data_IF_138365619117
#
_entry.id   IF_138365619117
#
_cell.length_a   1.000
_cell.length_b   1.000
_cell.length_c   1.000
_cell.angle_alpha   90.00
_cell.angle_beta   90.00
_cell.angle_gamma   90.00
#
_symmetry.space_group_name_H-M   'P 1'
#
loop_
_entity.id
_entity.type
_entity.pdbx_description
1 polymer ?
#
# COMPACT_ATOMS: atom_id res chain seq x y z
N UNK A 1 25.14 -15.85 -6.90
CA UNK A 1 24.16 -14.54 -7.15
C UNK A 1 24.50 -13.82 -7.58
N UNK A 2 23.97 -13.05 -8.98
CA UNK A 2 24.77 -11.98 -9.31
C UNK A 2 23.52 -10.64 -8.81
N UNK A 3 23.51 -10.18 -7.72
CA UNK A 3 22.85 -8.79 -7.90
C UNK A 3 22.91 -7.77 -9.25
N UNK A 4 22.01 -7.35 -10.13
CA UNK A 4 21.99 -6.87 -11.16
C UNK A 4 20.90 -5.68 -10.65
N UNK A 5 21.15 -4.10 -10.89
CA UNK A 5 20.52 -3.17 -10.40
C UNK A 5 19.03 -3.35 -11.94
N UNK A 6 18.82 -4.06 -12.51
CA UNK A 6 18.09 -3.92 -13.81
C UNK A 6 18.62 -5.71 -14.69
N UNK A 7 17.43 -6.12 -14.59
CA UNK A 7 17.25 -7.46 -15.38
C UNK A 7 16.55 -7.54 -16.58
N UNK A 8 17.09 -7.84 -17.67
CA UNK A 8 16.55 -8.15 -19.24
C UNK A 8 16.92 -6.47 -20.15
N UNK A 9 16.73 -6.76 -21.21
CA UNK A 9 16.68 -5.60 -22.00
C UNK A 9 15.88 -5.14 -23.15
N UNK A 10 15.49 -4.02 -23.10
CA UNK A 10 14.58 -3.04 -23.99
C UNK A 10 14.73 -3.65 -25.36
N UNK A 11 14.14 -4.45 -26.11
CA UNK A 11 14.27 -5.13 -27.67
C UNK A 11 13.23 -4.54 -28.52
N UNK A 12 13.13 -3.07 -28.25
CA UNK A 12 11.74 -2.88 -29.07
C UNK A 12 10.12 -3.58 -29.33
N UNK A 13 9.79 -4.54 -28.78
CA UNK A 13 9.03 -5.12 -29.11
C UNK A 13 7.80 -4.52 -28.36
N UNK A 14 6.92 -4.25 -29.37
CA UNK A 14 5.74 -2.97 -29.32
C UNK A 14 4.48 -4.33 -29.34
N UNK A 15 3.18 -4.09 -28.84
CA UNK A 15 2.04 -4.90 -28.34
C UNK A 15 0.98 -3.39 -29.00
N UNK A 16 -0.04 -3.52 -29.41
CA UNK A 16 -1.13 -2.78 -29.44
C UNK A 16 -2.36 -3.17 -28.32
N UNK A 17 -2.34 -2.68 -27.32
CA UNK A 17 -3.87 -2.85 -26.91
C UNK A 17 -5.00 -3.23 -27.45
N UNK A 18 -6.22 -3.91 -26.96
CA UNK A 18 -7.67 -3.59 -28.02
C UNK A 18 -7.87 -4.33 -28.78
N UNK A 19 -7.44 -4.58 -30.02
CA UNK A 19 -7.32 -5.46 -31.16
C UNK A 19 -8.57 -6.38 -30.33
N UNK A 20 -9.22 -6.94 -30.51
CA UNK A 20 -10.38 -8.11 -29.83
C UNK A 20 -10.03 -9.36 -30.54
N UNK A 21 -8.72 -9.90 -29.62
CA UNK A 21 -8.38 -10.64 -29.72
C UNK A 21 -8.15 -11.76 -28.83
N UNK A 22 -8.59 -13.13 -29.30
CA UNK A 22 -8.41 -14.25 -28.48
C UNK A 22 -6.97 -14.97 -28.10
N UNK A 23 -6.62 -15.01 -26.63
CA UNK A 23 -5.60 -15.03 -26.00
C UNK A 23 -4.75 -13.90 -25.20
N UNK A 24 -6.18 -12.64 -25.53
CA UNK A 24 -4.66 -11.52 -24.92
C UNK A 24 -5.99 -11.20 -23.76
N UNK A 25 -5.71 -10.44 -22.84
CA UNK A 25 -6.06 -10.04 -21.61
C UNK A 25 -5.33 -9.36 -21.32
N UNK A 26 -5.78 -7.80 -20.88
CA UNK A 26 -5.14 -7.34 -20.58
C UNK A 26 -5.87 -5.91 -18.98
N UNK A 27 -5.30 -5.76 -17.73
CA UNK A 27 -6.19 -5.34 -16.78
C UNK A 27 -4.92 -4.25 -16.55
N UNK A 28 -5.80 -2.93 -16.75
CA UNK A 28 -5.01 -1.62 -16.27
C UNK A 28 -5.65 -0.71 -15.47
N UNK A 29 -5.45 -0.69 -14.48
CA UNK A 29 -5.58 0.00 -13.29
C UNK A 29 -5.49 2.17 -13.78
N UNK A 30 -6.06 2.01 -14.06
CA UNK A 30 -6.18 3.74 -14.78
C UNK A 30 -6.55 4.52 -13.55
N UNK A 31 -6.71 4.51 -11.82
CA UNK A 31 -6.87 4.69 -11.28
C UNK A 31 -6.09 5.52 -9.86
N UNK A 32 -5.11 4.07 -10.20
CA UNK A 32 -3.78 4.75 -9.69
C UNK A 32 -2.52 5.76 -10.12
N UNK A 33 -2.85 6.21 -11.25
CA UNK A 33 -1.47 7.15 -11.73
C UNK A 33 -2.12 8.48 -10.82
N UNK A 34 -0.89 8.97 -10.40
CA UNK A 34 -0.51 10.52 -10.34
C UNK A 34 0.09 11.49 -11.38
N UNK A 35 -1.04 12.21 -11.45
CA UNK A 35 -0.48 13.07 -12.88
C UNK A 35 0.01 14.56 -12.33
N UNK A 36 -0.24 14.97 -10.61
CA UNK A 36 0.53 16.03 -9.71
C UNK A 36 0.79 15.73 -8.49
N UNK A 37 1.92 15.84 -8.10
CA UNK A 37 2.76 15.68 -6.53
C UNK A 37 2.60 16.78 -5.88
N UNK A 38 1.97 16.92 -4.80
CA UNK A 38 2.10 18.09 -3.87
C UNK A 38 3.28 17.43 -2.93
N UNK A 39 4.67 17.56 -2.90
CA UNK A 39 5.83 17.01 -2.10
C UNK A 39 5.76 17.94 -0.65
N UNK A 40 5.62 17.05 0.29
CA UNK A 40 5.84 17.76 1.61
C UNK A 40 7.18 17.52 2.47
N UNK A 41 8.18 18.09 2.64
CA UNK A 41 9.09 18.12 3.08
C UNK A 41 8.79 17.56 5.07
N UNK A 42 10.02 17.43 5.61
CA UNK A 42 9.86 17.28 6.74
C UNK A 42 8.95 18.85 7.61
N UNK A 43 8.22 18.72 9.10
CA UNK A 43 7.50 19.55 9.59
C UNK A 43 6.68 20.52 8.26
N UNK A 44 5.68 19.65 7.33
CA UNK A 44 4.99 20.31 6.62
C UNK A 44 5.68 21.41 5.75
N UNK A 45 7.18 21.05 5.35
CA UNK A 45 7.43 22.44 4.32
C UNK A 45 7.07 21.60 2.43
N UNK A 46 6.08 22.96 2.37
CA UNK A 46 6.06 22.74 0.74
C UNK A 46 6.59 23.29 -0.29
N UNK A 47 6.22 23.22 -1.23
CA UNK A 47 7.05 24.41 -2.39
C UNK A 47 6.33 25.32 -2.32
N UNK A 48 6.79 26.63 -2.87
CA UNK A 48 6.23 28.03 -3.35
C UNK A 48 5.05 27.86 -4.08
N UNK A 49 5.69 27.05 -5.41
CA UNK A 49 4.59 26.51 -6.20
C UNK A 49 3.66 25.57 -5.60
N UNK A 50 3.58 24.69 -5.06
CA UNK A 50 2.97 23.56 -4.36
C UNK A 50 2.66 22.62 -5.16
N UNK A 51 2.88 22.52 -6.42
CA UNK A 51 2.72 21.44 -7.09
C UNK A 51 4.11 20.96 -7.89
N UNK A 52 4.55 19.82 -8.00
CA UNK A 52 5.25 19.17 -9.33
C UNK A 52 4.25 18.70 -10.26
N UNK A 53 4.36 18.62 -11.65
CA UNK A 53 3.40 18.41 -12.79
C UNK A 53 3.83 17.25 -13.91
N UNK A 54 3.57 16.00 -14.08
CA UNK A 54 4.08 14.86 -14.98
C UNK A 54 4.10 15.66 -16.08
N UNK A 55 5.23 15.28 -17.28
CA UNK A 55 4.87 15.89 -18.72
C UNK A 55 3.90 14.65 -19.66
N UNK A 56 2.91 13.81 -18.91
CA UNK A 56 2.14 13.18 -19.26
C UNK A 56 0.16 13.97 -17.95
N UNK A 57 0.53 14.99 -18.27
CA UNK A 57 -0.35 15.51 -16.97
C UNK A 57 -1.81 15.79 -18.59
N UNK A 58 -1.50 15.89 -19.42
CA UNK A 58 -2.27 16.50 -20.48
C UNK A 58 -2.73 15.28 -21.24
N UNK A 59 -2.51 14.12 -21.45
CA UNK A 59 -3.02 13.09 -21.60
C UNK A 59 -4.38 12.57 -20.62
N UNK A 60 -4.29 12.88 -19.57
CA UNK A 60 -5.45 12.48 -18.88
C UNK A 60 -6.60 13.84 -18.71
N UNK A 61 -7.80 13.04 -18.30
CA UNK A 61 -8.62 13.94 -18.59
C UNK A 61 -8.98 14.93 -17.13
N UNK A 62 -8.35 14.68 -16.51
CA UNK A 62 -8.37 15.46 -15.33
C UNK A 62 -7.20 15.14 -14.17
N UNK A 63 -6.13 16.24 -13.99
CA UNK A 63 -5.11 16.08 -13.05
C UNK A 63 -5.54 15.28 -11.92
N UNK A 64 -4.62 14.10 -11.44
CA UNK A 64 -4.62 13.52 -10.37
C UNK A 64 -3.22 13.72 -9.22
N UNK A 65 -4.32 14.31 -7.97
CA UNK A 65 -3.12 15.03 -7.19
C UNK A 65 -3.18 14.08 -5.70
N UNK A 66 -2.00 13.55 -5.65
CA UNK A 66 -1.22 13.19 -4.61
C UNK A 66 -0.32 14.15 -3.48
N UNK A 67 -0.57 14.17 -2.55
CA UNK A 67 0.62 14.81 -1.38
C UNK A 67 1.52 13.43 -0.95
N UNK A 68 2.94 13.71 -1.45
CA UNK A 68 3.95 13.14 -0.95
C UNK A 68 4.92 13.40 0.18
N UNK A 69 4.83 12.87 1.14
CA UNK A 69 6.16 13.46 2.12
C UNK A 69 7.56 12.37 2.38
N UNK A 70 8.42 13.33 2.29
CA UNK A 70 9.50 13.34 2.19
C UNK A 70 10.07 13.78 3.64
N UNK A 71 10.21 12.88 4.09
CA UNK A 71 10.81 13.15 5.66
C UNK A 71 11.91 13.23 5.81
N UNK A 72 12.58 12.99 4.72
CA UNK A 72 14.11 13.12 4.87
C UNK A 72 14.73 14.19 3.94
N UNK A 73 13.86 15.31 4.15
CA UNK A 73 14.20 16.36 3.55
C UNK A 73 13.63 17.53 4.67
N UNK A 74 14.63 18.19 5.04
CA UNK A 74 14.58 19.16 6.36
C UNK A 74 15.12 20.86 6.09
N UNK A 75 14.15 21.49 6.21
CA UNK A 75 14.91 22.76 6.35
C UNK A 75 15.31 23.14 6.96
N UNK A 76 16.44 24.13 7.11
CA UNK A 76 16.52 25.02 8.21
C UNK A 76 16.20 25.73 9.02
N UNK A 77 14.95 26.03 9.45
CA UNK A 77 13.86 26.51 9.34
C UNK A 77 13.50 26.37 11.17
N UNK A 78 13.19 27.81 11.75
CA UNK A 78 12.36 27.23 13.21
C UNK A 78 13.36 26.67 14.39
N UNK A 79 13.01 26.01 15.27
CA UNK A 79 13.49 24.74 15.93
C UNK A 79 14.77 23.81 15.31
N UNK A 80 14.49 24.10 13.91
CA UNK A 80 15.34 22.89 13.06
C UNK A 80 16.82 23.99 12.28
N UNK A 81 16.67 25.07 13.25
CA UNK A 81 17.93 26.15 12.25
C UNK A 81 19.18 25.33 12.37
N UNK A 82 19.29 24.23 14.34
CA UNK A 82 20.77 24.27 14.33
C UNK A 82 21.19 22.57 14.04
N UNK A 83 20.16 21.99 13.41
CA UNK A 83 20.31 20.48 13.30
C UNK A 83 21.31 20.09 11.99
N UNK A 84 21.97 18.35 12.24
CA UNK A 84 23.14 18.54 11.72
C UNK A 84 22.46 17.94 9.99
N UNK A 85 20.83 17.26 10.11
CA UNK A 85 20.47 17.15 8.76
C UNK A 85 19.75 17.94 8.06
N UNK A 86 19.54 19.31 8.74
CA UNK A 86 18.99 20.34 7.58
C UNK A 86 19.34 21.13 6.82
N UNK A 87 18.85 20.91 5.70
CA UNK A 87 19.34 21.95 4.56
C UNK A 87 18.65 23.18 4.47
N UNK A 88 19.73 24.66 3.84
CA UNK A 88 19.21 25.54 3.26
C UNK A 88 17.74 25.56 3.04
N UNK A 89 16.89 26.15 2.85
CA UNK A 89 15.42 26.25 2.37
C UNK A 89 15.35 26.61 0.98
N UNK A 90 16.31 26.76 0.33
CA UNK A 90 16.27 27.15 -1.27
C UNK A 90 16.52 25.71 -1.54
N UNK A 91 17.84 24.84 -0.85
CA UNK A 91 18.39 24.09 -0.98
C UNK A 91 17.26 22.47 -0.82
N UNK A 92 16.46 22.55 0.28
CA UNK A 92 15.30 21.91 0.36
C UNK A 92 14.27 21.60 -0.47
N UNK A 93 13.91 22.89 -0.94
CA UNK A 93 12.92 23.16 -2.01
C UNK A 93 13.54 22.57 -3.43
N UNK A 94 15.04 22.49 -3.63
CA UNK A 94 16.06 21.81 -4.81
C UNK A 94 15.51 20.11 -4.61
N UNK A 95 15.79 19.77 -3.59
CA UNK A 95 15.56 18.66 -3.49
C UNK A 95 14.27 17.86 -3.98
N UNK A 96 13.03 18.50 -3.08
CA UNK A 96 11.62 18.42 -3.17
C UNK A 96 11.36 18.19 -4.56
N UNK A 97 11.76 19.18 -5.40
CA UNK A 97 11.23 19.20 -6.75
C UNK A 97 12.12 17.99 -7.44
N UNK A 98 13.24 17.74 -7.01
CA UNK A 98 13.89 16.63 -7.49
C UNK A 98 13.73 15.15 -7.22
N UNK A 99 13.23 15.28 -5.84
CA UNK A 99 12.42 13.71 -5.37
C UNK A 99 11.29 13.71 -6.18
N UNK A 100 10.35 14.75 -6.16
CA UNK A 100 9.25 14.84 -7.29
C UNK A 100 9.34 14.10 -8.50
N UNK A 101 10.40 14.98 -9.32
CA UNK A 101 10.88 14.40 -10.49
C UNK A 101 10.93 13.04 -10.69
N UNK A 102 11.56 12.51 -9.54
CA UNK A 102 12.33 11.19 -9.91
C UNK A 102 11.62 10.13 -9.51
N UNK A 103 10.24 10.60 -9.07
CA UNK A 103 8.81 9.54 -8.90
C UNK A 103 8.42 9.45 -10.05
N UNK A 104 8.42 10.32 -11.18
CA UNK A 104 7.79 10.85 -12.07
C UNK A 104 8.80 9.79 -13.37
N UNK A 105 9.96 9.86 -13.21
CA UNK A 105 11.56 9.52 -14.29
C UNK A 105 11.47 8.21 -13.78
N UNK A 106 11.61 7.79 -12.57
CA UNK A 106 12.23 6.43 -12.46
C UNK A 106 10.96 5.29 -12.14
N UNK A 107 9.97 6.15 -11.16
CA UNK A 107 9.11 5.23 -10.83
C UNK A 107 7.86 5.04 -11.69
N UNK A 108 7.75 6.17 -12.41
CA UNK A 108 6.76 6.01 -13.39
C UNK A 108 5.26 5.93 -13.42
N UNK A 109 5.27 7.04 -11.78
CA UNK A 109 4.10 7.23 -10.96
C UNK A 109 2.64 7.61 -11.71
N UNK A 110 2.71 8.15 -12.47
CA UNK A 110 2.37 8.78 -13.95
C UNK A 110 1.58 7.75 -14.74
N UNK A 111 2.32 6.40 -14.81
CA UNK A 111 1.68 5.60 -15.99
C UNK A 111 0.72 4.55 -14.86
N UNK A 112 -0.24 4.12 -15.82
CA UNK A 112 -1.00 3.09 -15.47
C UNK A 112 -0.85 1.65 -14.87
N UNK A 113 -0.98 1.17 -13.96
CA UNK A 113 -0.34 -0.10 -13.37
C UNK A 113 -0.93 -1.29 -14.49
N UNK A 114 -0.33 -2.04 -15.30
CA UNK A 114 -1.08 -2.88 -15.91
C UNK A 114 -0.64 -4.49 -15.77
N UNK A 115 -1.19 -4.83 -16.31
CA UNK A 115 -1.00 -6.61 -16.28
C UNK A 115 -1.44 -7.09 -17.82
N UNK A 116 -0.71 -7.52 -18.36
CA UNK A 116 -1.36 -8.06 -20.01
C UNK A 116 -0.96 -9.35 -19.87
N UNK A 117 -1.53 -10.51 -19.94
CA UNK A 117 -1.40 -12.12 -20.34
C UNK A 117 -1.64 -12.25 -21.50
N UNK A 118 -0.33 -13.08 -22.27
CA UNK A 118 -0.72 -13.19 -23.89
C UNK A 118 -0.44 -14.68 -23.96
N UNK A 119 -1.22 -15.57 -24.10
CA UNK A 119 -1.65 -16.92 -24.41
C UNK A 119 -1.37 -17.12 -26.25
N UNK A 120 -0.55 -17.90 -26.83
CA UNK A 120 0.19 -18.07 -27.98
C UNK A 120 -0.84 -18.87 -28.67
N UNK A 121 -1.67 -19.96 -28.02
CA UNK A 121 -2.05 -20.91 -28.77
C UNK A 121 -3.27 -20.85 -29.15
N UNK A 122 -4.31 -19.63 -28.25
CA UNK A 122 -5.43 -18.86 -29.03
C UNK A 122 -5.20 -18.36 -30.14
N UNK A 123 -3.90 -17.35 -30.03
CA UNK A 123 -3.63 -16.41 -30.84
C UNK A 123 -3.14 -16.96 -32.29
N UNK A 124 -2.55 -18.14 -32.60
CA UNK A 124 -1.94 -19.15 -33.90
C UNK A 124 -2.93 -18.92 -34.75
N UNK A 125 -4.08 -19.23 -34.22
CA UNK A 125 -5.57 -19.44 -34.72
C UNK A 125 -5.92 -18.37 -35.75
N UNK A 126 -5.46 -16.99 -35.30
CA UNK A 126 -5.92 -15.90 -36.06
C UNK A 126 -4.89 -15.05 -36.66
N UNK A 127 -4.95 -14.06 -37.96
CA UNK A 127 -4.11 -13.55 -38.94
C UNK A 127 -3.39 -12.30 -38.01
N UNK A 128 -3.64 -12.35 -36.63
CA UNK A 128 -2.54 -11.00 -36.12
C UNK A 128 -1.87 -11.54 -34.86
N UNK A 129 -1.35 -13.07 -35.15
CA UNK A 129 -0.44 -14.03 -34.34
C UNK A 129 1.02 -13.77 -35.04
N UNK A 130 0.63 -13.07 -36.49
CA UNK A 130 2.57 -11.95 -36.84
C UNK A 130 2.47 -10.86 -36.25
N UNK A 131 1.68 -10.28 -35.92
CA UNK A 131 1.88 -8.88 -35.22
C UNK A 131 2.57 -8.91 -33.35
N UNK A 132 2.30 -10.32 -33.02
CA UNK A 132 3.01 -11.13 -31.57
C UNK A 132 4.03 -12.17 -31.79
N UNK A 133 4.40 -12.24 -33.00
CA UNK A 133 5.34 -13.39 -33.06
C UNK A 133 6.19 -12.71 -32.39
N UNK A 134 6.65 -11.26 -32.72
CA UNK A 134 7.85 -11.23 -31.80
C UNK A 134 8.23 -10.81 -30.52
N UNK A 135 6.88 -11.66 -29.96
CA UNK A 135 6.83 -11.56 -28.61
C UNK A 135 7.88 -13.14 -28.30
N UNK A 136 7.75 -14.07 -29.28
CA UNK A 136 8.80 -14.79 -29.18
C UNK A 136 9.85 -14.93 -28.97
N UNK A 137 10.82 -13.51 -29.37
CA UNK A 137 11.93 -13.25 -28.73
C UNK A 137 12.16 -12.50 -27.54
N UNK A 138 11.36 -12.00 -26.89
CA UNK A 138 11.22 -11.27 -25.64
C UNK A 138 11.82 -12.83 -24.48
N UNK A 139 12.64 -12.50 -23.70
CA UNK A 139 13.20 -12.96 -22.70
C UNK A 139 12.70 -12.32 -21.46
N UNK A 140 12.65 -13.75 -20.25
CA UNK A 140 12.08 -13.18 -18.71
C UNK A 140 13.32 -12.01 -18.28
N UNK A 141 11.71 -10.87 -17.54
CA UNK A 141 12.50 -9.57 -17.61
C UNK A 141 12.95 -9.08 -18.32
N UNK A 142 12.68 -8.98 -20.21
CA UNK A 142 12.52 -7.92 -21.35
C UNK A 142 11.58 -6.80 -20.76
N UNK A 143 11.93 -6.04 -21.35
CA UNK A 143 10.68 -4.43 -21.82
C UNK A 143 10.06 -4.79 -22.93
N UNK A 144 8.92 -4.91 -22.84
CA UNK A 144 7.97 -4.49 -23.80
C UNK A 144 7.26 -3.63 -23.56
N UNK A 145 6.24 -2.73 -24.65
CA UNK A 145 6.14 -1.28 -24.36
C UNK A 145 4.55 -2.31 -25.39
N UNK A 146 3.44 -1.36 -24.29
CA UNK A 146 2.21 -1.87 -24.72
C UNK A 146 1.67 -0.90 -25.01
N UNK A 147 0.77 -0.09 -26.17
CA UNK A 147 0.41 0.84 -26.91
C UNK A 147 -1.32 0.97 -27.10
N UNK A 148 -1.63 2.04 -25.83
CA UNK A 148 -2.86 2.50 -26.09
C UNK A 148 -3.63 3.20 -26.67
N UNK A 149 -3.31 3.03 -27.83
CA UNK A 149 -4.03 3.98 -29.12
C UNK A 149 -5.28 4.83 -28.71
N UNK A 150 -6.21 4.49 -27.93
CA UNK A 150 -7.42 4.57 -27.66
C UNK A 150 -7.22 6.06 -26.50
N UNK A 151 -6.44 5.72 -25.61
CA UNK A 151 -5.66 6.81 -24.56
C UNK A 151 -4.43 7.43 -24.71
N UNK A 152 -4.05 7.37 -26.19
CA UNK A 152 -2.67 7.91 -26.39
C UNK A 152 -1.57 7.89 -25.32
N UNK A 153 -1.48 6.52 -24.41
CA UNK A 153 -0.15 6.04 -23.42
C UNK A 153 0.19 5.26 -23.76
N UNK A 154 1.24 5.26 -24.21
CA UNK A 154 2.13 3.61 -23.93
C UNK A 154 2.67 3.72 -22.43
N UNK A 155 2.45 2.08 -22.64
CA UNK A 155 2.51 1.61 -21.10
C UNK A 155 3.88 0.60 -21.32
N UNK A 156 5.42 1.08 -20.79
CA UNK A 156 6.08 -0.03 -20.47
C UNK A 156 6.21 -1.25 -19.14
N UNK A 157 5.94 -2.18 -19.87
CA UNK A 157 5.86 -3.04 -18.81
C UNK A 157 7.14 -4.36 -18.97
N UNK A 158 7.60 -5.41 -17.93
CA UNK A 158 7.87 -6.03 -18.45
C UNK A 158 7.74 -7.62 -18.35
N UNK A 159 8.43 -8.99 -18.83
CA UNK A 159 7.95 -10.04 -18.44
C UNK A 159 8.45 -10.56 -17.38
N UNK A 160 7.44 -10.93 -16.50
CA UNK A 160 7.26 -11.14 -15.29
C UNK A 160 7.12 -12.74 -14.96
N UNK A 161 6.37 -13.77 -16.03
CA UNK A 161 6.23 -15.07 -16.16
C UNK A 161 6.27 -15.66 -17.26
N UNK A 162 6.05 -16.40 -18.10
CA UNK A 162 5.99 -17.46 -19.02
C UNK A 162 5.59 -18.26 -18.51
N UNK A 163 5.33 -19.31 -19.33
CA UNK A 163 5.20 -21.00 -20.00
C UNK A 163 5.63 -21.19 -21.26
N UNK A 164 6.56 -22.29 -21.57
CA UNK A 164 7.37 -22.72 -22.52
C UNK A 164 7.36 -23.77 -22.84
N UNK A 165 6.93 -23.79 -24.14
CA UNK A 165 6.88 -25.71 -24.61
C UNK A 165 8.27 -25.98 -25.18
N UNK A 166 9.39 -26.70 -24.30
CA UNK A 166 10.77 -26.91 -25.01
C UNK A 166 10.51 -27.82 -26.09
N UNK A 167 9.35 -28.54 -26.21
CA UNK A 167 9.56 -29.76 -27.62
C UNK A 167 9.66 -28.73 -28.98
N UNK A 168 8.57 -28.03 -28.83
CA UNK A 168 8.34 -26.93 -29.87
C UNK A 168 8.76 -25.95 -30.09
N UNK A 169 9.57 -25.29 -28.36
CA UNK A 169 10.39 -24.69 -28.62
C UNK A 169 9.47 -23.00 -28.83
N UNK A 170 8.68 -22.88 -27.91
CA UNK A 170 7.70 -21.63 -28.56
C UNK A 170 7.02 -21.14 -26.48
N UNK A 171 6.77 -20.23 -26.39
CA UNK A 171 5.97 -19.68 -25.69
C UNK A 171 4.51 -20.06 -25.60
N UNK A 172 3.92 -20.59 -24.44
CA UNK A 172 2.35 -21.00 -24.85
C UNK A 172 1.93 -19.51 -23.67
N UNK A 173 2.59 -19.44 -23.09
CA UNK A 173 1.59 -17.86 -22.56
C UNK A 173 3.02 -17.11 -22.15
N UNK A 174 3.02 -15.58 -21.62
CA UNK A 174 3.80 -14.83 -21.04
C UNK A 174 3.22 -13.51 -20.46
N UNK A 175 3.60 -13.66 -19.72
CA UNK A 175 2.68 -12.38 -18.50
C UNK A 175 3.52 -11.03 -18.44
N UNK A 176 3.08 -9.86 -18.58
CA UNK A 176 3.71 -8.84 -19.06
C UNK A 176 3.32 -7.77 -18.11
N UNK A 177 4.18 -7.47 -16.79
CA UNK A 177 3.63 -6.34 -16.07
C UNK A 177 4.55 -5.36 -15.84
N UNK A 178 4.37 -3.81 -15.37
CA UNK A 178 4.90 -2.80 -14.92
C UNK A 178 4.56 -2.82 -13.39
N UNK A 179 3.55 -3.90 -12.90
CA UNK A 179 2.83 -3.43 -11.52
C UNK A 179 3.63 -5.00 -11.13
N UNK A 180 4.97 -4.48 -9.64
CA UNK A 180 5.23 -5.19 -8.70
C UNK A 180 5.09 -4.78 -7.88
N UNK A 181 3.93 -5.48 -6.96
CA UNK A 181 4.48 -5.42 -5.69
C UNK A 181 5.53 -5.98 -5.29
N UNK A 182 6.59 -4.93 -4.90
CA UNK A 182 8.10 -5.90 -4.86
C UNK A 182 7.65 -5.88 -3.44
N UNK A 183 8.25 -7.66 -3.20
CA UNK A 183 8.17 -8.15 -1.92
C UNK A 183 8.98 -6.74 -1.05
N UNK A 184 9.92 -5.78 -1.63
CA UNK A 184 10.47 -4.91 -0.80
C UNK A 184 9.08 -3.69 -0.37
N UNK A 185 8.54 -3.88 -1.43
CA UNK A 185 7.29 -2.69 -1.13
C UNK A 185 6.42 -2.96 0.13
N UNK A 186 6.15 -4.40 0.94
CA UNK A 186 5.96 -4.79 1.90
C UNK A 186 6.72 -4.62 3.43
N UNK A 187 8.53 -5.14 2.75
CA UNK A 187 9.39 -4.90 3.45
C UNK A 187 9.38 -3.20 3.80
N UNK A 188 9.47 -2.37 2.70
CA UNK A 188 9.45 -0.96 3.13
C UNK A 188 8.03 -0.71 4.09
N UNK A 189 6.83 -1.25 3.82
CA UNK A 189 5.59 -1.03 5.09
C UNK A 189 5.76 -1.27 6.38
N UNK A 190 6.42 -2.71 6.38
CA UNK A 190 6.80 -3.59 7.69
C UNK A 190 8.14 -2.76 8.41
N UNK A 191 8.75 -2.29 7.63
CA UNK A 191 10.15 -1.27 8.16
C UNK A 191 9.39 0.28 8.78
N UNK A 192 8.65 0.88 7.90
CA UNK A 192 7.93 1.98 7.95
C UNK A 192 7.32 1.77 9.59
N UNK A 193 6.20 0.86 9.01
CA UNK A 193 5.31 0.09 10.23
C UNK A 193 6.15 0.00 12.03
N UNK A 194 7.80 -0.42 11.80
CA UNK A 194 8.20 -1.26 12.61
C UNK A 194 9.07 0.58 13.10
N UNK A 195 9.33 0.99 12.22
CA UNK A 195 9.75 2.64 12.60
C UNK A 195 8.81 3.30 13.15
N UNK A 196 7.67 3.18 12.78
CA UNK A 196 6.55 4.02 13.79
C UNK A 196 6.58 3.44 14.96
N UNK A 197 6.49 1.39 14.96
CA UNK A 197 6.26 1.17 16.06
C UNK A 197 7.63 1.51 17.33
N UNK A 198 8.73 1.99 16.75
CA UNK A 198 9.80 1.96 17.24
C UNK A 198 10.15 3.44 17.32
N UNK A 199 10.00 4.37 17.01
CA UNK A 199 10.02 5.56 17.24
C UNK A 199 8.60 6.31 17.99
N UNK A 200 7.68 4.95 18.89
CA UNK A 200 6.61 5.64 19.67
C UNK A 200 7.19 5.07 21.02
N UNK A 201 7.32 6.09 21.60
CA UNK A 201 8.55 6.09 23.00
C UNK A 201 7.64 5.12 23.53
N UNK A 202 8.64 4.09 24.38
CA UNK A 202 8.66 3.19 25.01
C UNK A 202 7.90 3.69 26.36
N UNK A 203 8.05 5.02 26.70
CA UNK A 203 6.95 5.51 27.91
C UNK A 203 5.48 5.62 27.90
N UNK A 204 5.35 5.61 26.53
CA UNK A 204 3.64 5.39 25.86
C UNK A 204 3.38 4.05 26.47
N UNK A 205 3.76 2.81 26.01
CA UNK A 205 3.71 1.76 26.08
C UNK A 205 3.41 1.22 27.62
N UNK A 206 4.65 1.85 28.38
CA UNK A 206 4.94 1.59 29.73
C UNK A 206 4.48 2.45 30.67
N UNK A 207 3.38 3.44 29.88
CA UNK A 207 2.77 4.22 30.62
C UNK A 207 0.97 3.52 30.78
N UNK A 208 1.15 3.01 29.44
CA UNK A 208 -0.27 2.15 28.91
C UNK A 208 -0.40 1.32 30.21
N UNK A 209 0.80 0.21 30.27
CA UNK A 209 0.83 -1.03 31.30
C UNK A 209 0.23 -0.37 32.49
N UNK A 210 1.40 0.74 32.64
CA UNK A 210 0.95 0.90 34.74
C UNK A 210 -0.06 1.73 34.92
N UNK A 211 -0.70 2.60 33.82
CA UNK A 211 -2.09 2.87 33.82
C UNK A 211 -3.06 1.60 33.82
N UNK A 212 -3.03 0.78 33.03
CA UNK A 212 -4.17 -0.39 33.21
C UNK A 212 -3.65 -1.10 34.19
N UNK A 213 -2.73 -1.24 34.64
CA UNK A 213 -2.23 -1.81 36.28
C UNK A 213 -2.84 -1.39 37.41
N UNK A 214 -2.56 -0.03 37.42
CA UNK A 214 -3.13 1.31 37.87
C UNK A 214 -4.83 1.18 38.61
N UNK A 215 -5.24 1.11 37.42
CA UNK A 215 -6.59 0.77 37.48
C UNK A 215 -7.32 -0.29 37.74
N UNK A 216 -6.52 -1.78 37.09
CA UNK A 216 -6.40 -2.78 38.07
C UNK A 216 -6.99 -3.24 39.55
N UNK A 217 -5.27 -2.50 39.94
CA UNK A 217 -5.34 -2.76 41.23
C UNK A 217 -6.01 -1.28 42.09
N UNK A 218 -6.16 -0.65 41.81
CA UNK A 218 -7.25 0.51 42.55
C UNK A 218 -8.69 0.37 42.36
N UNK A 219 -9.19 -0.39 41.54
CA UNK A 219 -10.72 -1.01 41.41
C UNK A 219 -11.17 -1.58 42.60
N UNK A 220 -11.37 -0.94 43.66
CA UNK A 220 -12.31 -1.36 44.82
C UNK A 220 -13.40 -1.07 44.31
N UNK A 221 -14.37 -2.38 44.35
CA UNK A 221 -16.08 -2.40 44.18
C UNK A 221 -16.03 -3.00 43.01
N UNK A 222 -16.85 -3.40 42.40
CA UNK A 222 -17.78 -4.22 41.63
C UNK A 222 -18.51 -5.24 42.35
N UNK A 223 -19.65 -5.56 41.41
CA UNK A 223 -20.71 -6.59 41.86
C UNK A 223 -20.68 -7.87 41.38
N UNK A 224 -20.00 -8.60 41.40
CA UNK A 224 -20.04 -10.02 40.67
C UNK A 224 -20.93 -11.04 40.93
N UNK A 225 -21.52 -11.47 39.81
CA UNK A 225 -23.16 -12.57 39.35
C UNK A 225 -21.90 -13.70 38.64
N UNK A 226 -22.31 -14.44 38.97
CA UNK A 226 -21.81 -16.08 38.85
C UNK A 226 -23.38 -16.82 38.39
N UNK A 227 -23.05 -17.30 37.51
CA UNK A 227 -24.21 -17.71 36.48
C UNK A 227 -23.02 -19.31 35.56
N UNK A 228 -24.12 -20.60 35.60
CA UNK A 228 -23.74 -21.30 34.93
C UNK A 228 -23.50 -21.20 33.34
N UNK A 229 -23.57 -20.42 33.06
CA UNK A 229 -23.29 -19.84 31.36
C UNK A 229 -22.46 -18.39 31.40
N UNK A 230 -22.18 -17.69 32.14
CA UNK A 230 -21.56 -16.68 32.01
C UNK A 230 -20.94 -15.74 33.81
N UNK A 231 -20.77 -15.08 33.45
CA UNK A 231 -19.88 -14.11 35.08
C UNK A 231 -19.99 -12.94 34.17
N UNK A 232 -20.71 -12.20 35.35
CA UNK A 232 -20.74 -10.45 35.11
C UNK A 232 -19.83 -10.03 36.25
N UNK A 233 -19.41 -9.31 35.95
CA UNK A 233 -18.70 -7.91 36.83
C UNK A 233 -19.15 -6.59 36.39
N UNK A 234 -20.18 -5.77 37.38
CA UNK A 234 -20.89 -4.51 37.23
C UNK A 234 -20.37 -3.43 37.97
N UNK A 235 -20.69 -2.25 37.64
CA UNK A 235 -20.87 -0.88 38.19
C UNK A 235 -22.27 -0.87 39.35
N UNK A 236 -23.59 -1.67 39.21
CA UNK A 236 -24.28 -1.60 39.80
C UNK A 236 -24.85 -3.11 40.50
N UNK A 237 -25.40 -3.10 41.91
CA UNK A 237 -26.23 -4.59 41.87
C UNK A 237 -26.56 -5.28 41.12
N UNK A 238 -27.75 -4.49 40.32
CA UNK A 238 -28.49 -4.58 39.49
C UNK A 238 -28.38 -4.42 37.92
N UNK A 239 -28.71 -5.62 37.55
CA UNK A 239 -28.41 -5.43 36.02
C UNK A 239 -29.07 -4.69 35.09
N UNK A 240 -30.26 -4.17 35.28
CA UNK A 240 -30.77 -3.46 34.31
C UNK A 240 -30.58 -1.65 34.63
N UNK A 241 -29.66 -1.70 35.65
CA UNK A 241 -28.97 -0.25 36.15
C UNK A 241 -27.91 -0.18 35.97
N UNK A 242 -26.65 -1.56 35.56
CA UNK A 242 -25.77 -1.79 35.49
C UNK A 242 -25.01 -1.12 34.30
N UNK A 243 -24.12 -0.04 33.83
CA UNK A 243 -23.52 0.61 32.93
C UNK A 243 -22.83 -0.36 32.12
N UNK A 244 -21.47 -0.31 33.22
CA UNK A 244 -20.22 -0.41 33.18
C UNK A 244 -19.90 -2.37 33.19
N UNK A 245 -20.39 -3.21 32.50
CA UNK A 245 -20.53 -4.18 32.70
C UNK A 245 -19.21 -5.27 31.59
N UNK A 246 -18.36 -5.94 32.23
CA UNK A 246 -17.63 -7.25 32.30
C UNK A 246 -18.56 -8.54 31.74
N UNK A 247 -18.58 -9.13 31.01
CA UNK A 247 -18.99 -10.56 30.68
C UNK A 247 -18.12 -11.81 30.24
N UNK A 248 -17.61 -12.86 31.23
CA UNK A 248 -17.25 -13.68 30.41
C UNK A 248 -18.20 -14.96 29.84
N UNK A 249 -18.14 -15.97 29.08
CA UNK A 249 -18.04 -16.88 28.80
C UNK A 249 -18.06 -17.97 27.95
N UNK A 250 -18.07 -18.98 27.71
CA UNK A 250 -17.30 -19.34 26.91
C UNK A 250 -16.89 -19.08 25.13
N UNK A 251 -17.49 -17.93 24.98
CA UNK A 251 -17.52 -17.50 23.31
C UNK A 251 -16.53 -16.07 23.61
N UNK A 252 -16.09 -16.16 24.58
CA UNK A 252 -15.12 -14.88 24.92
C UNK A 252 -15.80 -14.43 26.17
N UNK A 253 -14.74 -13.15 26.63
CA UNK A 253 -14.90 -11.82 27.39
C UNK A 253 -14.77 -10.59 27.33
N UNK A 254 -15.79 -9.85 27.30
CA UNK A 254 -15.75 -8.62 26.61
C UNK A 254 -16.45 -7.04 27.86
N UNK A 255 -16.16 -6.29 27.94
CA UNK A 255 -16.53 -4.98 28.05
C UNK A 255 -17.49 -4.17 27.37
N UNK A 256 -18.69 -3.60 28.37
CA UNK A 256 -19.39 -2.92 27.60
C UNK A 256 -19.88 -1.94 28.71
N UNK A 257 -20.18 -0.93 28.25
CA UNK A 257 -20.40 0.72 28.97
C UNK A 257 -22.25 0.57 28.39
N UNK A 258 -22.89 0.31 28.08
CA UNK A 258 -23.96 -0.26 27.71
C UNK A 258 -24.80 -0.47 28.59
N UNK A 259 -24.42 -1.47 29.60
CA UNK A 259 -25.17 -2.59 30.18
C UNK A 259 -25.00 -4.07 29.36
N UNK A 260 -25.71 -4.75 30.29
CA UNK A 260 -25.51 -6.26 30.29
C UNK A 260 -25.76 -7.04 28.74
N UNK A 261 -26.65 -6.48 27.72
CA UNK A 261 -26.52 -6.89 26.82
C UNK A 261 -25.56 -6.76 25.44
N UNK A 262 -24.71 -5.57 25.98
CA UNK A 262 -23.74 -4.71 24.93
C UNK A 262 -24.48 -3.34 24.31
N UNK A 263 -23.86 -3.38 23.48
CA UNK A 263 -23.00 -3.65 22.43
C UNK A 263 -21.31 -3.63 22.93
N UNK A 264 -20.33 -4.83 22.76
CA UNK A 264 -19.19 -4.78 23.69
C UNK A 264 -18.34 -4.14 22.41
N UNK A 265 -17.66 -3.21 22.94
CA UNK A 265 -16.52 -2.49 22.13
C UNK A 265 -15.50 -2.71 22.86
N UNK A 266 -15.17 -3.66 23.62
CA UNK A 266 -13.52 -4.42 23.64
C UNK A 266 -14.09 -5.81 24.16
N UNK A 267 -13.84 -6.77 22.99
CA UNK A 267 -14.06 -7.87 22.78
C UNK A 267 -12.95 -9.00 22.75
N UNK A 268 -12.87 -9.80 23.79
CA UNK A 268 -11.82 -11.21 23.04
C UNK A 268 -12.79 -12.84 22.75
N UNK A 269 -13.17 -13.08 21.91
CA UNK A 269 -13.79 -14.19 21.38
C UNK A 269 -12.95 -15.37 20.97
N UNK A 270 -13.73 -16.60 21.44
CA UNK A 270 -13.42 -17.90 21.05
C UNK A 270 -12.23 -18.35 19.45
N UNK A 271 -13.37 -17.64 18.92
CA UNK A 271 -12.39 -17.63 17.35
C UNK A 271 -11.59 -16.86 17.31
N UNK A 272 -10.64 -16.34 18.08
CA UNK A 272 -9.56 -15.52 17.99
C UNK A 272 -9.85 -14.04 17.20
N UNK A 273 -10.55 -13.45 17.42
CA UNK A 273 -10.99 -12.04 17.26
C UNK A 273 -10.79 -11.17 18.26
N UNK A 274 -10.16 -9.94 18.18
CA UNK A 274 -10.57 -8.88 18.75
C UNK A 274 -10.72 -8.07 18.77
N UNK A 275 -12.27 -7.65 19.28
CA UNK A 275 -12.94 -6.14 18.93
C UNK A 275 -12.14 -5.40 19.84
N UNK A 276 -11.71 -3.81 19.56
CA UNK A 276 -10.97 -2.78 20.31
C UNK A 276 -11.36 -1.41 19.85
N UNK A 277 -12.32 -0.89 20.01
CA UNK A 277 -13.06 0.39 19.71
C UNK A 277 -12.16 1.30 20.76
N UNK A 278 -11.45 0.74 21.78
CA UNK A 278 -11.14 1.81 22.59
C UNK A 278 -9.24 1.31 22.43
N UNK A 279 -8.79 1.79 20.99
CA UNK A 279 -6.87 1.71 21.47
C UNK A 279 -6.40 3.14 22.00
N UNK A 280 -5.96 3.29 23.23
CA UNK A 280 -4.94 4.05 23.51
C UNK A 280 -3.37 3.45 23.20
N UNK A 281 -2.73 4.63 22.28
CA UNK A 281 -1.52 4.35 22.35
C UNK A 281 -0.42 4.27 23.71
#
# INVERSE_FOLDING_TARGET
VKMLQNRGMDRGVVIRHKKDLLGYEGNVDWKSPITRIMPQGFDGLFLPEKYVDSPLINKYPHPKIKVVEFKHIKAAIGENADDEDAVPLEEAYRLLRQAAKDLFTIQKVDQPKANYNVTFQELSQTEEYKDYKHLQSVYMADTVTVEHQEDGIDIKAKVIAYKYDPIKKEYLDITIGNFKESFTDVSGRVDLVQEELSNMPGSILDAAKANATSLINSGFGGHVRVYPDRILIMDTKDEKSAKKVWQWNLNGLGYSSTGVNGPYGTAITSDGRIVADFITA
#
